data_IF_726691036531
#
_entry.id   IF_726691036531
#
_cell.length_a   1.000
_cell.length_b   1.000
_cell.length_c   1.000
_cell.angle_alpha   90.00
_cell.angle_beta   90.00
_cell.angle_gamma   90.00
#
_symmetry.space_group_name_H-M   'P 1'
#
loop_
_entity.id
_entity.type
_entity.pdbx_description
1 polymer ?
#
# COMPACT_ATOMS: atom_id res chain seq x y z
N UNK A 1 54.43 -32.17 -11.49
CA UNK A 1 53.64 -31.52 -11.41
C UNK A 1 52.84 -31.37 -11.35
N UNK A 2 52.68 -31.22 -11.53
CA UNK A 2 51.41 -30.19 -11.48
C UNK A 2 50.39 -30.47 -10.99
N UNK A 3 50.16 -30.05 -11.20
CA UNK A 3 49.43 -29.59 -10.96
C UNK A 3 48.54 -29.04 -10.53
N UNK A 4 48.53 -29.32 -11.01
CA UNK A 4 47.87 -29.18 -10.43
C UNK A 4 46.82 -28.59 -10.28
N UNK A 5 46.71 -28.35 -9.98
CA UNK A 5 45.93 -27.37 -10.15
C UNK A 5 44.89 -27.41 -9.79
N UNK A 6 44.53 -27.24 -10.24
CA UNK A 6 43.91 -26.43 -9.94
C UNK A 6 42.85 -26.52 -9.55
N UNK A 7 42.66 -26.10 -9.54
CA UNK A 7 41.84 -25.83 -9.53
C UNK A 7 40.92 -24.91 -9.13
N UNK A 8 40.05 -25.41 -8.85
CA UNK A 8 39.75 -25.40 -8.79
C UNK A 8 38.73 -24.66 -8.75
N UNK A 9 38.44 -24.31 -8.58
CA UNK A 9 37.80 -23.92 -8.61
C UNK A 9 36.73 -23.25 -8.68
N UNK A 10 36.02 -22.94 -8.29
CA UNK A 10 35.30 -22.67 -8.54
C UNK A 10 34.55 -22.86 -7.96
N UNK A 11 34.00 -22.21 -8.03
CA UNK A 11 33.38 -22.46 -7.48
C UNK A 11 32.86 -21.79 -7.32
N UNK A 12 32.04 -21.12 -7.22
CA UNK A 12 31.59 -20.59 -7.10
C UNK A 12 30.63 -20.04 -7.01
N UNK A 13 30.32 -19.90 -7.20
CA UNK A 13 29.27 -18.93 -7.82
C UNK A 13 27.94 -19.08 -6.93
N UNK A 14 27.89 -19.82 -7.02
CA UNK A 14 26.70 -19.71 -6.59
C UNK A 14 26.13 -18.99 -5.92
N UNK A 15 26.77 -18.74 -5.29
CA UNK A 15 25.65 -18.06 -4.65
C UNK A 15 24.87 -17.42 -4.73
N UNK A 16 24.54 -16.59 -5.62
CA UNK A 16 23.71 -15.95 -5.96
C UNK A 16 22.67 -16.04 -5.87
N UNK A 17 22.46 -16.80 -6.39
CA UNK A 17 21.58 -16.96 -6.17
C UNK A 17 20.10 -16.67 -5.61
N UNK A 18 21.03 -16.78 -4.49
CA UNK A 18 20.02 -16.67 -3.12
C UNK A 18 19.32 -15.58 -3.96
N UNK A 19 19.77 -14.77 -4.01
CA UNK A 19 19.15 -13.57 -3.94
C UNK A 19 17.62 -13.52 -4.36
N UNK A 20 17.76 -14.16 -5.37
CA UNK A 20 16.96 -14.22 -5.65
C UNK A 20 15.50 -14.26 -5.32
N UNK A 21 15.76 -15.21 -4.54
CA UNK A 21 14.42 -15.02 -4.32
C UNK A 21 14.31 -14.19 -3.45
N UNK A 22 13.90 -13.59 -3.83
CA UNK A 22 13.48 -12.71 -3.03
C UNK A 22 12.13 -12.81 -2.74
N UNK A 23 12.24 -12.81 -1.47
CA UNK A 23 11.47 -13.17 -0.83
C UNK A 23 10.17 -12.69 -0.70
N UNK A 24 9.25 -13.32 -0.51
CA UNK A 24 8.13 -12.39 -0.66
C UNK A 24 7.99 -11.60 0.07
N UNK A 25 7.39 -10.39 -0.16
CA UNK A 25 7.54 -9.46 0.59
C UNK A 25 6.39 -9.87 1.57
N UNK A 26 6.46 -9.38 2.80
CA UNK A 26 5.75 -10.06 4.03
C UNK A 26 3.94 -9.20 3.64
N UNK A 27 3.12 -10.06 3.61
CA UNK A 27 1.95 -9.70 3.27
C UNK A 27 2.23 -8.18 4.36
N UNK A 28 1.64 -7.18 3.85
CA UNK A 28 1.04 -5.98 4.30
C UNK A 28 -0.35 -6.31 5.54
N UNK A 29 -0.38 -5.66 6.43
CA UNK A 29 -1.19 -6.05 7.15
C UNK A 29 -2.40 -5.40 6.25
N UNK A 30 -3.51 -6.18 6.59
CA UNK A 30 -4.76 -5.68 5.75
C UNK A 30 -5.54 -4.92 6.71
N UNK A 31 -6.06 -3.95 6.21
CA UNK A 31 -6.80 -3.21 7.15
C UNK A 31 -8.33 -3.19 6.52
N UNK A 32 -9.39 -3.07 7.61
CA UNK A 32 -10.74 -4.06 7.11
C UNK A 32 -11.36 -3.16 7.46
N UNK A 33 -12.41 -2.43 6.01
CA UNK A 33 -12.97 -1.22 6.08
C UNK A 33 -14.12 -1.98 6.69
N UNK A 34 -14.66 -0.73 7.85
CA UNK A 34 -16.41 -1.02 8.50
C UNK A 34 -17.16 0.07 8.50
N UNK A 35 -18.13 -0.51 8.49
CA UNK A 35 -19.22 0.48 8.10
C UNK A 35 -19.87 1.55 9.12
N UNK A 36 -19.22 0.87 10.36
CA UNK A 36 -19.35 2.27 11.46
C UNK A 36 -18.03 1.82 12.54
N UNK A 37 -18.59 2.78 13.68
CA UNK A 37 -17.28 3.11 14.26
C UNK A 37 -17.85 1.45 15.56
N UNK A 38 -16.49 0.71 15.40
CA UNK A 38 -16.36 -0.42 15.89
C UNK A 38 -16.45 0.03 17.37
N UNK A 39 -16.53 -1.59 18.12
CA UNK A 39 -17.24 -1.01 19.23
C UNK A 39 -16.08 -1.65 20.34
N UNK A 40 -14.94 -0.33 21.36
CA UNK A 40 -13.74 -1.33 21.69
C UNK A 40 -12.36 -1.59 21.15
N UNK A 41 -12.59 -1.10 20.56
CA UNK A 41 -11.58 -0.55 19.27
C UNK A 41 -10.69 0.88 19.51
N UNK A 42 -9.61 1.18 19.69
CA UNK A 42 -8.67 2.11 20.21
C UNK A 42 -9.05 2.86 18.60
N UNK A 43 -8.90 4.12 19.45
CA UNK A 43 -8.78 5.28 18.01
C UNK A 43 -7.58 5.87 17.74
N UNK A 44 -7.46 5.64 16.46
CA UNK A 44 -5.73 5.84 16.55
C UNK A 44 -5.63 7.37 15.55
N UNK A 45 -6.93 7.67 15.16
CA UNK A 45 -7.29 9.10 13.90
C UNK A 45 -7.45 9.17 12.95
N UNK A 46 -7.68 10.24 12.19
CA UNK A 46 -7.84 10.47 11.20
C UNK A 46 -6.63 10.16 10.00
N UNK A 47 -6.87 9.59 9.05
CA UNK A 47 -5.74 9.52 7.89
C UNK A 47 -6.69 10.03 6.89
N UNK A 48 -5.95 10.54 5.81
CA UNK A 48 -6.55 11.04 4.37
C UNK A 48 -5.57 10.71 3.49
N UNK A 49 -6.32 10.17 2.84
CA UNK A 49 -5.49 8.58 1.47
C UNK A 49 -5.91 10.01 0.00
N UNK A 50 -4.74 10.26 -1.03
CA UNK A 50 -5.00 10.83 -1.90
C UNK A 50 -4.95 10.14 -3.16
N UNK A 51 -5.22 10.35 -3.82
CA UNK A 51 -4.85 9.73 -5.84
C UNK A 51 -3.67 10.74 -6.15
N UNK A 52 -3.03 9.93 -7.26
CA UNK A 52 -1.82 10.49 -7.56
C UNK A 52 -2.52 11.21 -8.63
N UNK A 53 -2.18 13.05 -8.77
CA UNK A 53 -2.66 14.37 -9.18
C UNK A 53 -2.91 13.56 -11.10
N UNK A 54 -3.60 13.63 -11.51
CA UNK A 54 -4.03 13.99 -13.08
C UNK A 54 -3.43 14.90 -13.73
N UNK A 55 -2.27 15.08 -13.57
CA UNK A 55 -1.79 16.30 -13.89
C UNK A 55 -1.82 16.48 -15.21
N UNK A 56 -2.03 15.93 -16.41
CA UNK A 56 -2.01 15.78 -17.72
C UNK A 56 -3.24 15.93 -18.57
N UNK A 57 -4.28 15.63 -17.39
CA UNK A 57 -5.66 15.26 -18.10
C UNK A 57 -5.23 14.32 -19.27
N UNK A 58 -4.46 13.03 -19.26
CA UNK A 58 -4.61 12.24 -20.77
C UNK A 58 -5.79 11.73 -20.69
N UNK A 59 -6.77 11.96 -19.86
CA UNK A 59 -7.53 10.94 -20.30
C UNK A 59 -7.57 9.11 -19.79
N UNK A 60 -6.49 9.22 -19.97
CA UNK A 60 -6.24 7.36 -19.02
C UNK A 60 -6.40 6.91 -18.11
N UNK A 61 -6.79 8.46 -17.37
CA UNK A 61 -6.70 8.07 -15.66
C UNK A 61 -8.74 7.89 -15.44
N UNK A 62 -9.35 7.38 -15.49
CA UNK A 62 -10.93 7.18 -14.78
C UNK A 62 -10.95 7.50 -13.24
N UNK A 63 -12.28 8.36 -13.27
CA UNK A 63 -12.41 8.69 -12.02
C UNK A 63 -12.37 7.44 -10.89
N UNK A 64 -12.56 6.39 -11.15
CA UNK A 64 -12.70 5.07 -10.71
C UNK A 64 -11.83 4.48 -10.23
N UNK A 65 -10.64 4.81 -10.88
CA UNK A 65 -8.62 5.09 -10.89
C UNK A 65 -8.37 5.72 -9.73
N UNK A 66 -8.92 6.73 -9.73
CA UNK A 66 -8.62 8.05 -9.05
C UNK A 66 -8.99 7.45 -7.52
N UNK A 67 -10.41 6.82 -7.26
CA UNK A 67 -10.78 6.51 -6.12
C UNK A 67 -10.22 5.32 -5.66
N UNK A 68 -9.99 4.73 -6.37
CA UNK A 68 -9.13 3.50 -6.09
C UNK A 68 -8.08 3.58 -5.31
N UNK A 69 -7.21 4.27 -5.65
CA UNK A 69 -5.87 5.15 -5.02
C UNK A 69 -6.11 5.95 -3.93
N UNK A 70 -6.94 6.81 -3.86
CA UNK A 70 -7.43 7.36 -2.77
C UNK A 70 -7.43 6.79 -1.62
N UNK A 71 -8.42 5.38 -1.70
CA UNK A 71 -8.56 4.50 -0.97
C UNK A 71 -7.71 3.68 -0.29
N UNK A 72 -7.03 3.11 -1.62
CA UNK A 72 -5.94 2.30 -0.95
C UNK A 72 -4.49 3.20 -0.37
N UNK A 73 -4.42 4.84 -0.30
CA UNK A 73 -3.60 5.14 0.22
C UNK A 73 -4.14 5.69 1.28
N UNK A 74 -5.62 5.74 1.80
CA UNK A 74 -5.78 5.92 3.57
C UNK A 74 -5.86 4.82 3.79
N UNK A 75 -5.88 3.54 3.25
CA UNK A 75 -6.12 2.04 3.97
C UNK A 75 -4.33 2.13 4.32
N UNK A 76 -3.83 2.36 3.68
CA UNK A 76 -1.92 2.13 4.10
C UNK A 76 -1.42 3.00 5.13
N UNK A 77 -2.22 4.17 5.11
CA UNK A 77 -1.85 5.39 5.83
C UNK A 77 -1.89 4.30 7.55
N UNK A 78 -3.68 3.87 7.46
CA UNK A 78 -4.12 3.68 8.86
C UNK A 78 -3.25 2.29 9.12
N UNK A 79 -2.46 1.59 7.87
CA UNK A 79 -2.14 0.06 8.41
C UNK A 79 -0.60 0.55 9.16
N UNK A 80 -0.07 1.93 8.69
CA UNK A 80 1.03 2.70 9.15
C UNK A 80 1.15 2.92 10.28
N UNK A 81 -0.14 3.15 11.04
CA UNK A 81 -0.39 3.72 12.59
C UNK A 81 -0.67 1.96 13.20
N UNK A 82 -1.01 1.07 12.47
CA UNK A 82 -0.99 -0.09 13.66
C UNK A 82 -2.55 -0.59 13.28
N UNK A 83 -3.27 0.15 12.89
CA UNK A 83 -4.98 -0.43 12.39
C UNK A 83 -5.30 -1.10 12.22
N UNK A 84 -6.22 -2.09 12.74
CA UNK A 84 -7.05 -3.25 11.99
C UNK A 84 -7.94 -3.14 10.88
N UNK A 85 -8.67 -1.75 11.86
CA UNK A 85 -10.21 -1.76 10.67
C UNK A 85 -9.74 0.43 10.37
N UNK A 86 -10.46 0.21 9.24
CA UNK A 86 -11.00 2.02 9.11
C UNK A 86 -12.22 2.29 8.58
N UNK A 87 -12.72 3.25 9.44
CA UNK A 87 -14.10 3.89 8.89
C UNK A 87 -13.91 5.09 7.38
N UNK A 88 -14.32 4.46 6.78
CA UNK A 88 -13.64 5.41 5.25
C UNK A 88 -15.60 5.96 5.11
N UNK A 89 -14.82 7.81 5.01
CA UNK A 89 -16.22 8.51 4.45
C UNK A 89 -15.88 8.28 2.99
N UNK A 90 -17.13 9.07 2.36
CA UNK A 90 -17.03 9.08 0.96
C UNK A 90 -15.91 9.67 0.28
N UNK A 91 -15.66 9.08 -0.53
CA UNK A 91 -14.51 9.89 -1.47
C UNK A 91 -15.19 11.16 -2.21
N UNK A 92 -14.16 12.84 -1.98
CA UNK A 92 -14.46 13.35 -2.48
C UNK A 92 -13.48 13.82 -3.70
N UNK A 93 -13.79 14.08 -4.76
CA UNK A 93 -13.37 14.04 -6.25
C UNK A 93 -13.23 15.55 -6.19
N UNK A 94 -12.11 15.85 -7.10
CA UNK A 94 -11.93 17.05 -7.47
C UNK A 94 -11.63 16.68 -9.34
N UNK A 95 -12.96 17.57 -10.23
CA UNK A 95 -12.79 17.72 -11.37
C UNK A 95 -12.40 19.75 -12.15
N UNK A 96 -11.28 19.31 -12.86
CA UNK A 96 -11.63 20.46 -13.78
C UNK A 96 -11.78 20.43 -15.01
N UNK A 97 -12.67 20.50 -15.67
CA UNK A 97 -13.03 21.29 -17.06
C UNK A 97 -13.49 20.01 -17.16
N UNK A 98 -14.57 19.79 -16.45
CA UNK A 98 -15.53 18.23 -16.67
C UNK A 98 -14.82 16.56 -16.68
N UNK A 99 -13.03 17.21 -16.31
CA UNK A 99 -12.64 15.80 -16.11
C UNK A 99 -12.16 15.40 -14.72
N UNK A 100 -11.89 14.49 -13.90
CA UNK A 100 -11.52 14.29 -12.88
C UNK A 100 -9.63 14.14 -12.37
N UNK A 101 -9.43 15.03 -12.13
CA UNK A 101 -7.82 15.17 -11.97
C UNK A 101 -7.71 14.63 -10.34
N UNK A 102 -8.32 14.38 -9.38
CA UNK A 102 -7.89 14.14 -8.32
C UNK A 102 -8.81 13.60 -7.32
N UNK A 103 -8.64 12.65 -6.09
CA UNK A 103 -9.61 11.81 -5.55
C UNK A 103 -9.22 11.88 -4.06
N UNK A 104 -9.64 12.13 -3.33
CA UNK A 104 -8.59 12.12 -1.67
C UNK A 104 -10.44 11.65 -1.03
N UNK A 105 -10.22 10.94 0.01
CA UNK A 105 -10.62 10.16 1.25
C UNK A 105 -10.12 10.08 2.73
N UNK A 106 -11.25 10.29 3.18
CA UNK A 106 -10.93 10.44 4.47
C UNK A 106 -11.29 9.34 5.26
N UNK A 107 -10.33 8.89 6.54
CA UNK A 107 -10.82 7.38 7.19
C UNK A 107 -10.37 7.82 8.26
N UNK A 108 -11.25 6.97 9.87
CA UNK A 108 -10.98 6.99 11.05
C UNK A 108 -10.25 6.03 11.29
N UNK A 109 -8.77 5.79 11.40
CA UNK A 109 -8.44 4.14 11.71
C UNK A 109 -8.69 3.84 13.20
N UNK A 110 -8.68 2.46 13.29
CA UNK A 110 -8.96 1.50 14.35
C UNK A 110 -8.18 0.45 15.26
N UNK A 111 -8.04 0.29 16.09
CA UNK A 111 -7.12 -1.07 16.42
C UNK A 111 -7.84 -1.49 17.33
N UNK A 112 -8.56 -3.00 16.59
CA UNK A 112 -9.16 -3.54 17.50
C UNK A 112 -8.61 -5.31 17.60
N UNK A 113 -9.06 -6.22 19.12
CA UNK A 113 -8.57 -6.64 19.31
C UNK A 113 -7.40 -6.55 20.26
N UNK A 114 -7.39 -6.07 20.52
CA UNK A 114 -6.91 -5.61 21.91
C UNK A 114 -5.53 -6.50 22.56
N UNK A 115 -4.95 -6.77 21.47
CA UNK A 115 -3.66 -7.25 22.00
C UNK A 115 -2.68 -7.03 21.75
#
# INVERSE_FOLDING_TARGET
MRMHGSRRVLVVGVALVACATSSPSPKAPQVIPVNGIPAGCENLGTVIGESQPNSWGSGDVTGEQLVAQATAAAMQRAAERGATHIFLSPVTMREKDGAPVSAAQTGVAFRCGGR
#
